data_IF_361976101868
#
_entry.id   IF_361976101868
#
_cell.length_a   1.000
_cell.length_b   1.000
_cell.length_c   1.000
_cell.angle_alpha   90.00
_cell.angle_beta   90.00
_cell.angle_gamma   90.00
#
_symmetry.space_group_name_H-M   'P 1'
#
loop_
_entity.id
_entity.type
_entity.pdbx_description
1 polymer ?
#
# COMPACT_ATOMS: atom_id res chain seq x y z
N UNK A 1 -17.65 -2.35 -10.26
CA UNK A 1 -16.63 -3.06 -10.54
C UNK A 1 -16.39 -4.02 -10.07
N UNK A 2 -16.12 -4.95 -10.87
CA UNK A 2 -16.02 -6.39 -10.55
C UNK A 2 -13.77 -6.62 -9.69
N UNK A 3 -13.84 -6.73 -8.89
CA UNK A 3 -12.92 -6.85 -7.83
C UNK A 3 -12.47 -8.05 -8.36
N UNK A 4 -10.83 -8.63 -8.85
CA UNK A 4 -10.75 -9.25 -9.16
C UNK A 4 -9.83 -9.62 -7.90
N UNK A 5 -10.66 -11.12 -7.06
CA UNK A 5 -10.00 -11.23 -6.08
C UNK A 5 -9.22 -12.85 -5.65
N UNK A 6 -8.02 -12.51 -5.28
CA UNK A 6 -7.06 -13.85 -5.27
C UNK A 6 -6.63 -14.57 -4.33
N UNK A 7 -7.10 -15.63 -3.92
CA UNK A 7 -6.19 -16.29 -2.72
C UNK A 7 -5.13 -16.87 -3.20
N UNK A 8 -4.47 -16.64 -2.02
CA UNK A 8 -2.79 -17.43 -1.81
C UNK A 8 -3.20 -18.29 -0.92
N UNK A 9 -2.76 -19.91 -1.07
CA UNK A 9 -2.38 -20.51 0.44
C UNK A 9 -1.06 -21.32 0.21
N UNK A 10 -0.55 -21.56 1.13
CA UNK A 10 1.15 -22.03 1.55
C UNK A 10 1.17 -23.19 2.27
N UNK A 11 1.63 -23.68 1.44
CA UNK A 11 1.94 -25.58 2.49
C UNK A 11 2.99 -25.61 2.81
N UNK A 12 2.83 -26.50 3.76
CA UNK A 12 4.34 -27.10 4.02
C UNK A 12 4.55 -28.76 4.11
N UNK A 13 5.54 -29.56 3.60
CA UNK A 13 5.51 -31.02 3.82
C UNK A 13 5.88 -31.45 4.83
N UNK A 14 6.29 -32.83 4.92
CA UNK A 14 6.74 -33.11 5.98
C UNK A 14 8.42 -33.22 6.36
N UNK A 15 9.19 -32.76 4.93
CA UNK A 15 10.44 -32.70 4.81
C UNK A 15 10.56 -30.90 5.51
N UNK A 16 9.92 -30.05 5.54
CA UNK A 16 9.86 -28.54 5.38
C UNK A 16 9.78 -27.70 4.37
N UNK A 17 9.58 -28.70 2.99
CA UNK A 17 9.33 -27.97 1.65
C UNK A 17 7.93 -26.88 2.07
N UNK A 18 8.06 -25.91 1.06
CA UNK A 18 7.20 -25.00 0.86
C UNK A 18 6.96 -24.70 -0.60
N UNK A 19 5.05 -25.02 -0.54
CA UNK A 19 5.06 -24.93 -2.14
C UNK A 19 3.50 -23.85 -1.91
N UNK A 20 2.64 -23.01 -2.87
CA UNK A 20 2.20 -22.46 -2.44
C UNK A 20 0.87 -22.43 -3.80
N UNK A 21 -0.19 -22.25 -3.76
CA UNK A 21 -0.82 -22.67 -4.89
C UNK A 21 -2.24 -21.37 -4.80
N UNK A 22 -2.69 -21.14 -6.54
CA UNK A 22 -3.57 -19.96 -5.75
C UNK A 22 -4.57 -20.11 -6.83
N UNK A 23 -5.83 -19.40 -5.99
CA UNK A 23 -7.10 -19.54 -6.26
C UNK A 23 -8.00 -18.33 -6.45
N UNK A 24 -8.73 -18.26 -7.21
CA UNK A 24 -9.58 -17.31 -7.91
C UNK A 24 -10.36 -17.61 -6.78
N UNK A 25 -11.20 -15.74 -6.44
CA UNK A 25 -12.38 -16.08 -5.10
C UNK A 25 -13.21 -15.42 -6.26
N UNK A 26 -14.72 -15.59 -6.20
CA UNK A 26 -15.69 -15.15 -7.14
C UNK A 26 -15.83 -13.60 -6.50
N UNK A 27 -15.62 -12.67 -7.67
CA UNK A 27 -16.56 -11.21 -7.19
C UNK A 27 -17.80 -11.12 -6.62
N UNK A 28 -17.76 -9.95 -5.60
CA UNK A 28 -18.75 -9.97 -4.88
C UNK A 28 -19.23 -10.23 -3.52
N UNK A 29 -18.17 -11.39 -3.40
CA UNK A 29 -18.69 -12.01 -1.77
C UNK A 29 -17.94 -10.71 -0.84
N UNK A 30 -18.71 -10.64 0.55
CA UNK A 30 -18.09 -9.64 1.68
C UNK A 30 -16.62 -10.30 2.12
N UNK A 31 -15.77 -9.92 2.90
CA UNK A 31 -14.51 -9.87 3.44
C UNK A 31 -15.37 -11.27 4.09
N UNK A 32 -15.52 -11.45 5.15
CA UNK A 32 -16.12 -12.76 5.85
C UNK A 32 -16.30 -13.70 5.24
N UNK A 33 -17.25 -13.57 3.75
CA UNK A 33 -17.36 -14.66 2.96
C UNK A 33 -16.02 -15.27 2.60
N UNK A 34 -15.00 -14.11 1.94
CA UNK A 34 -13.69 -14.49 1.28
C UNK A 34 -12.79 -15.92 2.46
N UNK A 35 -12.87 -14.87 4.06
CA UNK A 35 -12.23 -15.66 4.81
C UNK A 35 -13.08 -17.31 4.78
N UNK A 36 -13.93 -17.47 4.68
CA UNK A 36 -14.74 -18.96 5.35
C UNK A 36 -14.37 -19.59 3.77
N UNK A 37 -14.81 -18.95 2.62
CA UNK A 37 -14.41 -19.46 1.38
C UNK A 37 -12.93 -20.36 1.57
N UNK A 38 -12.10 -19.18 1.84
CA UNK A 38 -10.41 -19.94 1.65
C UNK A 38 -10.19 -20.45 2.50
N UNK A 39 -10.96 -20.65 4.04
CA UNK A 39 -10.53 -21.77 5.07
C UNK A 39 -11.23 -23.24 4.61
N UNK A 40 -12.17 -23.22 4.06
CA UNK A 40 -12.89 -24.59 3.59
C UNK A 40 -12.24 -24.85 2.27
N UNK A 41 -11.52 -24.25 1.17
CA UNK A 41 -11.10 -24.45 0.04
C UNK A 41 -9.69 -25.24 0.66
N UNK A 42 -8.87 -24.55 1.78
CA UNK A 42 -7.73 -24.65 2.69
C UNK A 42 -7.68 -25.76 3.36
N UNK A 43 -8.74 -26.61 4.02
CA UNK A 43 -9.07 -27.35 4.51
C UNK A 43 -9.20 -28.77 3.47
N UNK A 44 -10.07 -28.74 2.66
CA UNK A 44 -10.00 -29.53 1.52
C UNK A 44 -8.54 -30.24 0.22
N UNK A 45 -7.52 -28.83 0.63
CA UNK A 45 -6.25 -29.14 0.18
C UNK A 45 -5.38 -29.77 0.92
N UNK A 46 -5.57 -29.41 2.21
CA UNK A 46 -5.34 -30.30 3.24
C UNK A 46 -5.32 -31.51 2.82
N UNK A 47 -6.59 -32.10 3.04
CA UNK A 47 -7.03 -33.50 3.10
C UNK A 47 -6.47 -34.28 2.00
N UNK A 48 -6.57 -33.33 0.65
CA UNK A 48 -5.77 -34.16 -0.48
C UNK A 48 -4.51 -33.80 -0.62
N UNK A 49 -4.00 -33.28 -0.07
CA UNK A 49 -2.16 -32.67 -0.46
C UNK A 49 -1.59 -33.56 0.80
N UNK A 50 -1.89 -34.10 1.93
CA UNK A 50 -1.77 -34.49 3.21
C UNK A 50 -0.57 -33.57 3.51
N UNK A 51 -0.44 -32.28 2.91
CA UNK A 51 0.73 -31.26 3.73
C UNK A 51 -0.30 -30.15 4.94
N UNK A 52 0.67 -29.66 5.39
CA UNK A 52 0.18 -28.59 6.34
C UNK A 52 -0.07 -27.23 5.79
N UNK A 53 -1.16 -26.50 5.66
CA UNK A 53 -1.30 -25.08 5.34
C UNK A 53 -1.02 -24.52 6.84
N UNK A 54 0.13 -23.35 5.99
CA UNK A 54 0.89 -22.81 7.00
C UNK A 54 0.10 -21.49 7.33
N UNK A 55 -0.16 -20.78 5.70
CA UNK A 55 -0.76 -19.50 5.81
C UNK A 55 -1.69 -19.50 4.66
N UNK A 56 -2.46 -18.33 4.84
CA UNK A 56 -3.76 -17.72 4.05
C UNK A 56 -3.63 -16.52 3.26
N UNK A 57 -3.35 -15.80 2.49
CA UNK A 57 -3.64 -14.45 1.48
C UNK A 57 -4.13 -14.44 0.89
N UNK A 58 -5.06 -12.86 0.80
CA UNK A 58 -6.33 -12.44 -0.07
C UNK A 58 -5.53 -11.42 -0.88
N UNK A 59 -5.55 -11.20 -1.89
CA UNK A 59 -5.35 -10.23 -2.45
C UNK A 59 -6.45 -9.18 -3.36
N UNK A 60 -6.93 -8.42 -3.07
CA UNK A 60 -8.23 -7.45 -3.80
C UNK A 60 -7.73 -6.44 -4.69
N UNK A 61 -7.70 -6.63 -5.75
CA UNK A 61 -7.23 -5.86 -6.75
C UNK A 61 -8.24 -4.62 -7.27
N UNK A 62 -7.82 -3.60 -6.73
CA UNK A 62 -8.90 -2.39 -6.67
C UNK A 62 -8.76 -1.72 -8.14
N UNK A 63 -9.68 -1.31 -9.04
CA UNK A 63 -9.58 -0.56 -10.23
C UNK A 63 -9.66 0.96 -10.00
N UNK A 64 -8.92 2.02 -10.23
CA UNK A 64 -9.43 3.69 -10.36
C UNK A 64 -10.43 3.66 -11.50
N UNK A 65 -11.74 4.23 -11.44
CA UNK A 65 -12.10 4.78 -13.06
C UNK A 65 -11.15 5.87 -13.60
N UNK A 66 -11.04 5.80 -14.88
CA UNK A 66 -10.40 6.56 -15.62
C UNK A 66 -8.92 6.73 -14.93
N UNK A 67 -8.22 6.26 -14.64
CA UNK A 67 -6.96 6.25 -14.19
C UNK A 67 -7.59 7.58 -13.16
N UNK A 68 -6.57 7.88 -12.07
CA UNK A 68 -6.70 9.30 -11.22
C UNK A 68 -5.97 10.49 -12.23
N UNK A 69 -5.34 10.10 -13.13
CA UNK A 69 -5.31 11.21 -14.43
C UNK A 69 -5.45 10.77 -15.72
N UNK A 70 -6.05 11.57 -16.49
CA UNK A 70 -6.07 11.40 -17.18
C UNK A 70 -5.10 10.79 -18.57
N UNK A 71 -4.06 12.11 -18.13
CA UNK A 71 -2.69 11.85 -18.98
C UNK A 71 -1.54 12.06 -18.19
N UNK A 72 -0.19 11.48 -18.22
CA UNK A 72 0.98 11.66 -17.31
C UNK A 72 1.29 12.66 -18.16
N UNK A 73 1.44 13.77 -16.81
CA UNK A 73 2.34 15.24 -17.12
C UNK A 73 3.95 14.66 -17.90
N UNK A 74 4.18 15.96 -18.87
CA UNK A 74 5.47 15.84 -19.76
C UNK A 74 6.60 16.67 -18.87
N UNK A 75 6.04 17.06 -17.23
CA UNK A 75 7.17 16.99 -16.44
C UNK A 75 7.18 16.12 -15.33
N UNK A 76 6.37 14.94 -15.71
CA UNK A 76 6.68 13.76 -15.03
C UNK A 76 8.00 13.25 -14.91
N UNK A 77 8.91 13.37 -14.17
CA UNK A 77 10.10 12.89 -14.63
C UNK A 77 10.32 11.08 -13.39
N UNK A 78 10.44 9.77 -14.27
CA UNK A 78 10.56 8.70 -13.08
C UNK A 78 11.41 8.96 -12.70
N UNK A 79 12.97 9.64 -13.21
CA UNK A 79 14.13 9.59 -12.89
C UNK A 79 14.08 10.74 -11.10
N UNK A 80 12.92 11.35 -11.03
CA UNK A 80 13.25 12.05 -9.76
C UNK A 80 11.93 11.83 -8.56
N UNK A 81 12.35 11.07 -7.68
CA UNK A 81 11.50 10.27 -6.72
C UNK A 81 11.53 11.58 -5.63
N UNK A 82 10.39 11.86 -4.89
CA UNK A 82 9.96 12.51 -3.95
C UNK A 82 10.14 11.35 -2.24
N UNK A 83 11.16 11.80 -1.90
CA UNK A 83 11.56 10.74 -0.26
C UNK A 83 10.85 11.39 0.73
N UNK A 84 9.80 10.94 1.44
CA UNK A 84 8.94 11.65 2.52
C UNK A 84 9.52 10.22 3.93
N UNK A 85 10.04 11.12 4.68
CA UNK A 85 9.98 10.62 6.08
C UNK A 85 9.27 11.20 6.94
N UNK A 86 8.66 10.02 7.83
CA UNK A 86 7.92 10.59 8.82
C UNK A 86 8.24 9.64 10.17
N UNK A 87 7.74 10.39 11.59
CA UNK A 87 8.29 9.50 12.64
C UNK A 87 6.73 9.99 13.21
N UNK A 88 6.53 8.45 14.33
CA UNK A 88 5.25 8.44 14.91
C UNK A 88 5.46 8.96 16.27
N UNK A 89 4.64 9.88 17.07
CA UNK A 89 4.99 10.45 18.16
C UNK A 89 4.65 9.12 19.36
N UNK A 90 3.79 8.00 18.80
CA UNK A 90 4.09 7.00 19.89
C UNK A 90 5.52 6.12 19.45
N UNK A 91 6.46 6.14 20.16
CA UNK A 91 7.50 4.84 20.13
C UNK A 91 8.42 4.84 18.56
N UNK A 92 8.43 6.59 18.30
CA UNK A 92 9.28 6.53 17.41
C UNK A 92 9.88 5.84 16.04
N UNK A 93 8.63 5.36 16.05
CA UNK A 93 9.11 4.17 14.36
C UNK A 93 8.84 5.11 13.48
N UNK A 94 10.18 4.07 12.28
CA UNK A 94 9.86 5.33 10.99
C UNK A 94 10.10 4.90 10.10
N UNK A 95 8.65 5.77 9.48
CA UNK A 95 8.13 5.29 8.35
C UNK A 95 8.66 6.22 7.03
N UNK A 96 8.69 5.41 5.60
CA UNK A 96 9.16 5.90 4.49
C UNK A 96 8.29 5.83 3.49
N UNK A 97 7.92 6.30 2.92
CA UNK A 97 6.80 6.70 1.52
C UNK A 97 7.98 7.19 0.21
N UNK A 98 7.88 6.51 -0.70
CA UNK A 98 8.59 6.83 -2.29
C UNK A 98 7.45 7.67 -2.75
N UNK A 99 7.39 8.77 -3.47
CA UNK A 99 6.66 9.27 -4.65
C UNK A 99 7.50 8.55 -6.12
N UNK A 100 7.10 7.81 -7.23
CA UNK A 100 7.85 7.20 -8.19
C UNK A 100 8.55 8.52 -9.10
N UNK A 101 7.45 9.77 -9.04
CA UNK A 101 7.78 10.65 -9.88
C UNK A 101 7.36 12.17 -8.65
N UNK A 102 8.51 13.24 -9.16
CA UNK A 102 8.02 14.05 -8.48
C UNK A 102 7.82 15.72 -10.02
N UNK A 103 7.06 16.43 -9.35
CA UNK A 103 6.97 17.16 -10.26
C UNK A 103 8.03 18.64 -10.12
N UNK A 104 8.99 19.28 -10.71
CA UNK A 104 10.35 20.08 -10.40
C UNK A 104 9.25 21.14 -9.76
N UNK A 105 8.02 21.58 -10.02
CA UNK A 105 7.90 22.91 -9.24
C UNK A 105 7.27 22.93 -8.10
N UNK A 106 7.38 21.81 -7.34
CA UNK A 106 6.67 20.77 -6.20
C UNK A 106 7.96 21.16 -5.34
N UNK A 107 9.63 21.51 -5.95
CA UNK A 107 10.13 21.81 -4.77
C UNK A 107 10.92 23.17 -4.53
N UNK A 108 11.17 23.82 -3.32
CA UNK A 108 11.67 25.37 -3.30
C UNK A 108 12.86 26.13 -4.09
N UNK A 109 12.50 26.49 -4.84
CA UNK A 109 13.33 27.57 -5.82
C UNK A 109 14.68 26.47 -6.52
N UNK A 110 15.88 26.34 -5.65
CA UNK A 110 16.57 26.05 -6.50
C UNK A 110 17.58 24.72 -5.48
N UNK A 111 16.43 24.40 -4.13
CA UNK A 111 16.63 23.53 -3.46
C UNK A 111 15.93 22.11 -3.94
N UNK A 112 16.56 20.85 -3.03
CA UNK A 112 15.69 19.60 -3.59
C UNK A 112 14.65 19.28 -2.31
N UNK A 113 14.64 20.39 -1.78
CA UNK A 113 13.48 20.37 -0.92
C UNK A 113 12.49 20.14 -1.11
N UNK A 114 11.61 20.12 -0.63
CA UNK A 114 9.87 19.35 -1.21
C UNK A 114 8.91 20.55 -0.50
N UNK A 115 8.92 21.93 -1.33
CA UNK A 115 7.54 22.60 -1.20
C UNK A 115 6.40 21.99 -0.10
N UNK A 116 6.71 22.27 1.13
CA UNK A 116 5.47 21.79 1.77
C UNK A 116 4.31 22.83 2.39
N UNK A 117 4.31 23.86 1.73
CA UNK A 117 3.20 25.15 1.69
C UNK A 117 2.57 25.15 0.44
N UNK A 118 3.04 24.10 -0.34
CA UNK A 118 2.11 23.70 -1.75
C UNK A 118 0.91 23.13 -1.27
N UNK A 119 -0.58 23.34 -1.78
CA UNK A 119 -1.78 22.96 -1.24
C UNK A 119 -2.23 20.98 -1.51
N UNK A 120 -0.98 20.68 -3.09
CA UNK A 120 -0.95 19.67 -3.47
C UNK A 120 -0.14 18.56 -2.07
N UNK A 121 1.04 19.02 -1.93
CA UNK A 121 2.13 18.27 -0.96
C UNK A 121 1.10 18.70 0.37
N UNK A 122 0.99 19.88 0.79
CA UNK A 122 0.21 19.88 2.17
C UNK A 122 -0.94 18.85 2.75
N UNK A 123 -2.32 18.58 1.38
CA UNK A 123 -2.95 17.77 1.76
C UNK A 123 -2.57 16.52 1.59
N UNK A 124 -1.56 16.07 1.18
CA UNK A 124 -0.79 14.67 1.46
C UNK A 124 -0.14 14.13 2.63
N UNK A 125 0.42 15.98 3.34
CA UNK A 125 0.97 15.71 4.61
C UNK A 125 0.29 15.57 5.16
N UNK A 126 -1.26 16.32 5.32
CA UNK A 126 -2.07 16.17 6.29
C UNK A 126 -2.97 14.90 6.11
N UNK A 127 -3.10 14.14 4.98
CA UNK A 127 -3.43 12.97 4.90
C UNK A 127 -2.62 11.62 5.92
N UNK A 128 -1.39 11.99 6.00
CA UNK A 128 -0.12 11.00 6.49
C UNK A 128 -0.35 11.20 8.03
N UNK A 129 -0.76 12.59 8.92
CA UNK A 129 -0.90 12.77 10.00
C UNK A 129 -1.98 12.32 10.32
N UNK A 130 -3.72 13.00 9.72
CA UNK A 130 -4.63 12.87 10.01
C UNK A 130 -5.66 11.79 9.24
N UNK A 131 -4.65 10.89 8.68
CA UNK A 131 -5.64 10.46 7.83
C UNK A 131 -6.45 10.77 6.49
N UNK A 132 -7.11 9.95 5.62
CA UNK A 132 -7.74 10.01 4.66
C UNK A 132 -9.45 9.66 5.28
N UNK A 133 -10.12 10.68 5.23
CA UNK A 133 -11.75 10.73 5.53
C UNK A 133 -12.35 9.47 4.30
N UNK A 134 -12.91 8.21 4.62
CA UNK A 134 -13.67 8.18 3.86
C UNK A 134 -15.10 7.87 3.95
N UNK A 135 -16.21 7.63 3.43
CA UNK A 135 -17.58 7.57 3.44
C UNK A 135 -17.66 6.65 4.72
N UNK A 136 -18.28 7.40 5.97
CA UNK A 136 -18.49 6.23 7.12
C UNK A 136 -17.42 7.52 8.62
N UNK A 137 -17.82 6.62 9.44
CA UNK A 137 -17.33 7.34 10.31
C UNK A 137 -16.00 6.80 10.62
N UNK A 138 -15.04 6.16 9.35
CA UNK A 138 -14.06 5.68 9.84
C UNK A 138 -12.92 7.34 9.02
N UNK A 139 -11.33 6.78 9.27
CA UNK A 139 -10.90 7.55 8.90
C UNK A 139 -9.43 6.53 8.93
N UNK A 140 -8.67 6.44 7.67
CA UNK A 140 -7.59 5.55 7.29
C UNK A 140 -6.17 6.82 7.18
N UNK A 141 -5.79 5.72 7.80
CA UNK A 141 -4.15 6.59 8.00
C UNK A 141 -3.45 5.94 7.44
N UNK A 142 -2.13 6.32 6.58
CA UNK A 142 -1.26 5.61 6.19
C UNK A 142 0.34 4.57 6.62
N UNK A 143 -0.63 4.63 7.93
CA UNK A 143 0.17 3.52 8.99
C UNK A 143 -1.06 2.84 9.99
N UNK A 144 -0.28 1.66 10.27
CA UNK A 144 -0.85 0.13 10.72
C UNK A 144 -2.03 0.85 12.00
N UNK A 145 -3.40 1.16 11.74
CA UNK A 145 -4.38 1.41 12.36
C UNK A 145 -4.24 1.94 14.04
N UNK A 146 -3.18 2.00 14.63
CA UNK A 146 -2.67 2.35 15.59
C UNK A 146 -2.63 4.35 15.68
N UNK A 147 -4.38 4.54 15.94
CA UNK A 147 -4.42 5.63 16.13
C UNK A 147 -3.14 6.67 16.08
N UNK A 148 -3.62 7.90 15.06
CA UNK A 148 -3.41 9.00 14.43
C UNK A 148 -1.83 9.69 15.23
N UNK A 149 -1.05 9.01 14.87
CA UNK A 149 0.25 9.67 15.74
C UNK A 149 1.56 9.73 14.21
N UNK A 150 1.74 10.50 13.13
CA UNK A 150 2.50 11.13 12.63
C UNK A 150 2.99 12.38 13.30
N UNK A 151 4.04 13.01 13.64
CA UNK A 151 4.35 14.21 14.77
C UNK A 151 4.45 15.27 13.37
N UNK A 152 4.95 14.99 12.52
CA UNK A 152 5.54 15.97 11.75
C UNK A 152 5.95 15.02 10.55
N UNK A 153 6.86 15.70 9.51
CA UNK A 153 7.61 14.94 8.43
C UNK A 153 8.71 15.45 9.51
N UNK A 154 9.81 14.46 9.09
CA UNK A 154 11.38 14.25 9.81
C UNK A 154 12.30 15.08 8.62
N UNK A 155 12.06 14.63 7.43
CA UNK A 155 12.67 14.99 6.21
C UNK A 155 11.88 14.53 4.69
N UNK A 156 11.87 15.56 3.62
CA UNK A 156 11.32 15.34 2.48
C UNK A 156 12.51 15.77 1.30
N UNK A 157 13.11 14.93 0.65
CA UNK A 157 14.11 15.61 -0.07
C UNK A 157 13.68 14.43 -1.80
N UNK A 158 14.01 15.60 -2.72
CA UNK A 158 14.15 14.80 -3.82
C UNK A 158 15.33 14.01 -4.22
N UNK A 159 15.46 12.81 -4.47
CA UNK A 159 16.29 11.78 -4.86
C UNK A 159 16.81 11.73 -6.50
N UNK A 160 17.85 12.05 -6.65
CA UNK A 160 18.24 12.23 -8.40
C UNK A 160 18.76 10.48 -8.25
N UNK A 161 18.12 9.87 -9.22
CA UNK A 161 18.83 8.30 -9.88
C UNK A 161 20.06 8.97 -10.89
N UNK A 162 20.87 8.77 -9.90
CA UNK A 162 22.14 8.16 -11.17
C UNK A 162 22.33 7.47 -12.39
N UNK A 163 22.17 7.88 -13.53
CA UNK A 163 22.55 6.84 -14.22
C UNK A 163 23.23 6.07 -14.38
N UNK A 164 23.24 4.95 -14.48
CA UNK A 164 24.58 4.08 -14.42
C UNK A 164 25.04 3.78 -15.88
#
# INVERSE_FOLDING_TARGET
>A
MSLAVTGRLDFVDEKNKESNTVIRIPTGFALSDMNLFLQTAAQALADISGCQVTGASVTIGLTLPGGLRTVASIASDIARKAFLQYRTVVSGFFNKMQIPTLKETLTVGSSDDIDQADPAVAALLSAHVNGIPVTGPATVSFGNDRIMLNDAISIAVEHHMKKK
#
